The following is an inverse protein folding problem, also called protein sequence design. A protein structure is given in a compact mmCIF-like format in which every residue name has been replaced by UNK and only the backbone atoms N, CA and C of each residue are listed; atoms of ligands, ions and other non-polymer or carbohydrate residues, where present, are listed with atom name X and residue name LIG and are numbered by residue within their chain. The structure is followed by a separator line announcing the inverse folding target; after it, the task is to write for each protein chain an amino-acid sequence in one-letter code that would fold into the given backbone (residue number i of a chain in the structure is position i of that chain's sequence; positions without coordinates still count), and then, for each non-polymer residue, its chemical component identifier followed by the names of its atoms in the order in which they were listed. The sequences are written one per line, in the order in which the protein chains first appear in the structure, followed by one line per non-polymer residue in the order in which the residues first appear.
data_IF_251822866097
#
_entry.id   IF_251822866097
#
_cell.length_a   1.000
_cell.length_b   1.000
_cell.length_c   1.000
_cell.angle_alpha   90.00
_cell.angle_beta   90.00
_cell.angle_gamma   90.00
#
_symmetry.space_group_name_H-M   'P 1'
#
loop_
_entity.id
_entity.type
_entity.pdbx_description
1 polymer ?
#
# COMPACT_ATOMS: atom_id res chain seq x y z
N UNK A 1 5.69 -1.59 27.97
CA UNK A 1 5.02 -3.25 27.30
C UNK A 1 4.49 -2.82 26.05
N UNK A 2 5.11 -3.39 25.25
CA UNK A 2 4.95 -3.72 23.68
C UNK A 2 3.77 -5.15 23.86
N UNK A 3 2.77 -5.05 23.74
CA UNK A 3 2.63 -6.88 23.36
C UNK A 3 3.10 -6.91 22.38
N UNK A 4 3.38 -8.48 22.50
CA UNK A 4 4.26 -9.17 20.98
C UNK A 4 2.62 -9.39 20.47
N UNK A 5 2.53 -8.79 19.31
CA UNK A 5 1.12 -9.30 18.17
C UNK A 5 1.62 -10.35 17.52
N UNK A 6 0.49 -11.07 17.74
CA UNK A 6 0.79 -12.61 17.08
C UNK A 6 0.06 -12.19 15.55
N UNK A 7 0.20 -13.09 14.71
CA UNK A 7 -0.90 -13.19 13.15
C UNK A 7 -1.96 -12.73 13.34
N UNK A 8 -2.48 -13.91 14.50
CA UNK A 8 -3.39 -14.03 14.73
C UNK A 8 -4.02 -12.37 14.99
N UNK A 9 -3.66 -11.87 15.72
CA UNK A 9 -4.26 -10.21 16.25
C UNK A 9 -4.43 -9.59 15.18
N UNK A 10 -3.49 -9.20 14.16
CA UNK A 10 -3.21 -8.69 12.78
C UNK A 10 -4.64 -9.09 11.73
N UNK A 11 -4.90 -9.97 11.43
CA UNK A 11 -6.15 -10.76 10.95
C UNK A 11 -7.13 -9.96 11.55
N UNK A 12 -7.64 -10.20 13.14
CA UNK A 12 -8.92 -9.72 13.64
C UNK A 12 -8.63 -8.18 13.42
N UNK A 13 -7.50 -7.60 13.55
CA UNK A 13 -7.75 -6.27 13.53
C UNK A 13 -7.97 -5.85 11.73
N UNK A 14 -7.41 -5.64 10.94
CA UNK A 14 -7.38 -6.11 9.31
C UNK A 14 -9.36 -6.56 9.10
N UNK A 15 -9.50 -7.34 9.93
CA UNK A 15 -10.94 -7.71 9.44
C UNK A 15 -12.07 -6.62 9.58
N UNK A 16 -11.96 -6.61 11.46
CA UNK A 16 -12.44 -5.53 11.88
C UNK A 16 -12.43 -3.86 11.40
N UNK A 17 -11.57 -3.68 10.79
CA UNK A 17 -11.68 -2.19 9.97
C UNK A 17 -12.02 -2.28 9.26
N UNK A 18 -12.63 -3.70 8.61
CA UNK A 18 -12.92 -3.16 6.85
C UNK A 18 -14.87 -3.36 7.25
N UNK A 19 -15.14 -3.36 8.52
CA UNK A 19 -16.46 -3.19 8.29
C UNK A 19 -17.14 -2.41 7.91
N UNK A 20 -18.42 -2.65 7.83
CA UNK A 20 -18.91 -1.49 6.82
C UNK A 20 -18.20 -0.31 5.47
N UNK A 21 -17.68 -0.88 5.18
CA UNK A 21 -16.46 -0.39 3.97
C UNK A 21 -16.78 -1.67 2.82
N UNK A 22 -16.65 -0.82 1.52
CA UNK A 22 -16.61 -1.62 0.51
C UNK A 22 -15.17 -1.83 -0.32
N UNK A 23 -14.26 -1.06 0.37
CA UNK A 23 -12.82 -1.19 -0.45
C UNK A 23 -12.07 -1.12 0.67
N UNK A 24 -10.45 -2.01 0.61
CA UNK A 24 -9.72 -1.67 1.09
C UNK A 24 -8.75 -0.87 0.53
N UNK A 25 -8.28 0.77 0.95
CA UNK A 25 -7.06 1.38 0.56
C UNK A 25 -6.06 1.15 1.07
N UNK A 26 -4.96 0.20 0.52
CA UNK A 26 -3.39 -0.26 0.66
C UNK A 26 -2.73 1.18 -0.04
N UNK A 27 -2.48 2.03 1.34
CA UNK A 27 -1.36 2.82 1.15
C UNK A 27 -0.12 2.82 0.92
N UNK A 28 0.68 2.47 0.10
CA UNK A 28 1.51 1.42 -0.31
C UNK A 28 2.96 2.88 0.33
N UNK A 29 3.08 4.06 0.21
CA UNK A 29 3.69 5.07 0.81
C UNK A 29 4.11 4.51 1.78
N UNK A 30 2.99 4.04 2.46
CA UNK A 30 3.19 3.52 4.20
C UNK A 30 3.54 2.03 4.27
N UNK A 31 3.75 1.36 3.54
CA UNK A 31 4.34 -0.01 3.77
C UNK A 31 5.74 -0.49 3.47
N UNK A 32 6.09 -0.37 4.90
CA UNK A 32 7.35 -1.03 5.42
C UNK A 32 8.17 -2.05 5.81
N UNK A 33 8.43 -3.27 5.52
CA UNK A 33 9.98 -4.55 6.23
C UNK A 33 10.36 -3.97 7.85
N UNK A 34 10.09 -1.94 7.97
CA UNK A 34 10.95 -2.12 8.93
C UNK A 34 10.37 -1.32 10.65
N UNK A 35 10.46 -2.38 11.25
CA UNK A 35 9.16 -2.07 12.67
C UNK A 35 9.64 -0.86 12.78
N UNK A 36 8.35 0.38 12.94
CA UNK A 36 8.49 1.81 13.85
C UNK A 36 7.77 2.79 12.77
N UNK A 37 7.79 4.31 13.09
CA UNK A 37 7.36 4.94 11.94
C UNK A 37 8.20 4.90 10.88
N UNK A 38 7.11 5.17 9.68
CA UNK A 38 7.37 5.23 8.75
C UNK A 38 8.24 6.33 8.20
N UNK A 39 9.65 6.43 8.31
CA UNK A 39 10.45 7.64 7.85
C UNK A 39 10.09 7.71 6.62
N UNK A 40 11.09 8.74 6.35
CA UNK A 40 11.56 8.90 4.57
C UNK A 40 12.31 7.83 3.96
N UNK A 41 12.43 6.11 4.42
CA UNK A 41 12.62 5.04 3.58
C UNK A 41 11.91 5.15 2.40
N UNK A 42 13.04 5.01 1.17
CA UNK A 42 12.32 4.98 0.03
C UNK A 42 11.48 3.81 -0.37
N UNK A 43 11.24 3.74 -1.42
CA UNK A 43 10.21 2.73 -2.02
C UNK A 43 11.02 1.11 -1.51
N UNK A 44 9.82 0.41 -0.67
CA UNK A 44 10.20 -0.85 -0.44
C UNK A 44 9.81 -1.57 -1.58
N UNK A 45 10.90 -2.74 -1.45
CA UNK A 45 10.73 -3.98 -2.24
C UNK A 45 9.65 -4.43 -3.32
N UNK A 46 9.65 -4.24 -4.13
CA UNK A 46 8.11 -4.53 -5.10
C UNK A 46 7.86 -5.96 -4.83
N UNK A 47 8.51 -7.11 -4.42
CA UNK A 47 8.32 -8.03 -4.09
C UNK A 47 7.26 -8.20 -2.17
N UNK A 48 7.85 -6.94 -1.60
CA UNK A 48 7.75 -7.07 -0.20
C UNK A 48 5.99 -6.08 -0.38
N UNK A 49 5.59 -5.74 -1.02
CA UNK A 49 4.62 -5.02 -1.91
C UNK A 49 3.47 -6.40 -2.29
N UNK A 50 4.37 -7.31 -2.73
CA UNK A 50 3.26 -8.22 -3.70
C UNK A 50 3.03 -9.62 -2.37
N UNK A 51 3.47 -9.45 -1.46
CA UNK A 51 3.52 -10.48 -0.25
C UNK A 51 2.42 -9.92 0.70
N UNK A 52 2.71 -8.60 0.75
CA UNK A 52 1.59 -7.75 1.26
C UNK A 52 -0.06 -7.64 0.87
N UNK A 53 0.09 -7.33 -0.44
CA UNK A 53 -1.10 -7.26 -0.96
C UNK A 53 -1.69 -8.89 -0.73
N UNK A 54 -0.86 -9.94 -1.38
CA UNK A 54 -1.44 -11.27 -1.60
C UNK A 54 -2.04 -11.60 0.23
N UNK A 55 -1.73 -11.07 1.07
CA UNK A 55 -1.63 -11.49 2.58
C UNK A 55 -2.99 -10.53 3.21
N UNK A 56 -2.99 -9.49 2.23
CA UNK A 56 -4.82 -8.73 2.46
C UNK A 56 -6.05 -9.53 1.68
N UNK A 57 -5.55 -10.02 0.32
CA UNK A 57 -6.65 -10.64 -0.54
C UNK A 57 -6.90 -11.72 0.27
N UNK A 58 -6.01 -12.91 1.22
CA UNK A 58 -6.04 -13.91 1.74
C UNK A 58 -7.26 -13.51 3.47
N UNK A 59 -7.36 -12.44 3.55
CA UNK A 59 -8.23 -11.75 4.56
C UNK A 59 -9.10 -11.82 4.57
N UNK A 60 -9.58 -11.18 3.33
CA UNK A 60 -11.14 -10.90 3.62
C UNK A 60 -11.80 -10.65 1.79
N UNK A 61 -12.81 -10.78 1.48
CA UNK A 61 -13.77 -10.77 0.03
C UNK A 61 -13.10 -8.83 -0.55
N UNK A 62 -12.82 -8.18 0.83
CA UNK A 62 -12.83 -6.20 -0.18
C UNK A 62 -12.44 -6.21 -1.05
N UNK A 63 -12.83 -5.77 -2.20
CA UNK A 63 -11.76 -5.00 -3.17
C UNK A 63 -10.47 -4.29 -2.59
N UNK A 64 -9.02 -4.23 -3.20
CA UNK A 64 -8.29 -3.55 -3.00
C UNK A 64 -8.21 -2.41 -3.66
N UNK A 65 -7.53 -0.74 -3.03
CA UNK A 65 -7.55 -0.19 -4.01
C UNK A 65 -5.95 0.35 -3.59
N UNK A 66 -5.32 0.25 -4.84
CA UNK A 66 -3.76 0.45 -4.78
C UNK A 66 -3.53 2.24 -4.06
N UNK A 67 -2.74 2.63 -3.50
CA UNK A 67 -2.85 4.18 -3.37
C UNK A 67 -1.78 3.99 -3.00
N UNK A 68 -0.65 5.82 -3.87
CA UNK A 68 0.97 5.66 -3.48
C UNK A 68 0.92 7.30 -3.80
N UNK A 69 0.50 7.72 -2.52
CA UNK A 69 1.10 9.32 -2.12
C UNK A 69 2.09 9.87 -2.01
N UNK A 70 2.18 10.48 -2.57
CA UNK A 70 3.78 11.63 -2.56
C UNK A 70 3.63 12.80 -1.92
N UNK A 71 4.55 13.33 -1.01
CA UNK A 71 5.25 14.44 0.17
C UNK A 71 3.82 15.61 -0.16
N UNK A 72 4.10 16.19 -1.68
CA UNK A 72 2.94 16.87 -2.01
C UNK A 72 1.79 16.89 -2.36
N UNK A 73 1.30 15.79 -1.73
CA UNK A 73 0.28 15.30 -1.53
C UNK A 73 -0.38 14.61 -0.31
N UNK A 74 0.40 14.87 0.99
CA UNK A 74 0.21 14.20 1.76
C UNK A 74 0.77 12.59 2.40
N UNK A 75 1.85 12.07 1.28
CA UNK A 75 1.96 10.72 1.45
C UNK A 75 3.74 10.49 2.47
N UNK A 76 3.95 9.45 1.88
CA UNK A 76 5.18 9.27 2.39
C UNK A 76 6.39 8.67 0.89
N UNK A 77 5.79 9.33 0.11
CA UNK A 77 6.59 9.03 -1.43
C UNK A 77 7.05 10.28 -1.90
N UNK A 78 8.42 10.21 -2.10
CA UNK A 78 9.39 11.16 -2.70
C UNK A 78 8.49 11.88 -4.26
N UNK A 79 8.49 12.84 -4.16
CA UNK A 79 8.12 14.13 -5.34
C UNK A 79 8.70 13.31 -6.27
N UNK A 80 10.06 13.20 -7.03
CA UNK A 80 10.70 12.99 -7.91
C UNK A 80 10.76 11.69 -8.24
N UNK A 81 10.81 11.00 -7.11
CA UNK A 81 11.01 9.10 -7.75
C UNK A 81 9.71 8.24 -9.07
N UNK A 82 9.56 9.50 -10.17
CA UNK A 82 8.23 9.11 -10.83
C UNK A 82 8.43 7.82 -11.41
N UNK A 83 9.48 7.06 -11.51
CA UNK A 83 9.73 6.00 -12.32
C UNK A 83 9.28 5.09 -11.32
N UNK A 84 9.54 4.93 -10.47
CA UNK A 84 9.97 3.86 -9.40
C UNK A 84 7.85 3.76 -8.80
N UNK A 85 7.47 5.56 -8.99
CA UNK A 85 6.57 5.07 -8.90
C UNK A 85 4.91 5.10 -9.41
N UNK A 86 5.44 4.96 -10.93
CA UNK A 86 4.69 4.10 -12.16
C UNK A 86 5.06 2.72 -11.88
N UNK A 87 6.27 2.20 -11.30
CA UNK A 87 6.56 0.86 -11.66
C UNK A 87 5.38 0.06 -10.98
N UNK A 88 4.39 0.67 -10.10
CA UNK A 88 3.20 -0.08 -9.35
C UNK A 88 2.21 0.00 -9.95
N UNK A 89 1.75 0.86 -10.76
CA UNK A 89 0.87 0.57 -11.78
C UNK A 89 0.65 -1.14 -12.59
N UNK A 90 1.84 -1.30 -13.15
CA UNK A 90 1.69 -3.07 -13.87
C UNK A 90 2.06 -3.97 -12.63
N UNK A 91 2.24 -3.55 -11.41
CA UNK A 91 2.21 -4.13 -10.25
C UNK A 91 0.89 -4.77 -9.78
N UNK A 92 -0.08 -3.60 -9.66
CA UNK A 92 -1.41 -3.59 -8.93
C UNK A 92 -2.49 -4.27 -10.07
N UNK A 93 -1.96 -3.81 -11.54
CA UNK A 93 -2.67 -5.17 -12.40
C UNK A 93 -2.38 -6.40 -12.03
N UNK A 94 -1.33 -6.49 -12.40
CA UNK A 94 -0.58 -7.77 -12.48
C UNK A 94 -1.28 -8.85 -10.92
N UNK A 95 -1.49 -8.12 -9.90
CA UNK A 95 -2.03 -8.77 -8.73
C UNK A 95 -3.16 -8.32 -8.68
N UNK A 96 -4.07 -8.03 -9.76
CA UNK A 96 -5.55 -8.08 -9.61
C UNK A 96 -6.14 -6.89 -8.81
N UNK A 97 -5.45 -5.80 -8.16
CA UNK A 97 -5.94 -4.62 -7.69
C UNK A 97 -7.39 -4.29 -8.30
N UNK A 98 -8.56 -3.68 -7.43
CA UNK A 98 -9.09 -3.37 -8.53
C UNK A 98 -9.52 -2.20 -9.02
N UNK A 99 -8.61 -0.89 -8.01
CA UNK A 99 -8.83 0.15 -8.27
C UNK A 99 -7.31 0.40 -8.19
N UNK A 100 -6.96 1.62 -9.01
CA UNK A 100 -5.48 2.27 -8.77
C UNK A 100 -5.26 3.83 -8.96
N UNK A 101 -4.99 4.31 -7.50
CA UNK A 101 -4.64 5.86 -7.64
C UNK A 101 -3.41 6.12 -8.16
N UNK A 102 -3.86 7.21 -9.65
CA UNK A 102 -2.51 7.67 -9.84
C UNK A 102 -2.86 9.54 -9.77
N UNK A 103 -1.84 9.70 -9.06
CA UNK A 103 -1.90 11.36 -8.87
C UNK A 103 -1.20 12.17 -10.15
N UNK A 104 -2.23 13.25 -10.67
CA UNK A 104 -2.14 13.74 -12.21
C UNK A 104 -1.57 14.81 -11.85
N UNK A 105 -0.61 15.45 -10.77
CA UNK A 105 0.69 16.30 -11.01
C UNK A 105 1.81 15.68 -11.18
N UNK A 106 1.50 14.45 -12.17
CA UNK A 106 2.94 13.74 -12.89
C UNK A 106 2.61 14.30 -14.68
N UNK A 107 3.95 14.05 -15.22
CA UNK A 107 3.89 14.75 -16.26
C UNK A 107 3.06 13.90 -17.44
N UNK A 108 1.97 13.59 -18.17
CA UNK A 108 1.73 13.28 -18.99
C UNK A 108 2.31 12.81 -20.47
N UNK A 109 3.65 12.87 -20.43
CA UNK A 109 4.72 12.42 -21.37
C UNK A 109 5.74 12.06 -21.18
N UNK A 110 6.25 10.89 -21.23
CA UNK A 110 7.90 10.36 -20.91
C UNK A 110 8.20 10.80 -22.45
#
# INVERSE_FOLDING_TARGET
MTASRTSGDVVAVITRIGYGGDVWEVRIDLVTPIPGPVADHGVPPLSYIEEQVKLLQSIGPLPLLSAMRTKSQRGKFKDDAYYEALALVPLAVKQGLAYVDVELGRPAYL
#
